data_IF_810100623728
#
_entry.id   IF_810100623728
#
_cell.length_a   1.000
_cell.length_b   1.000
_cell.length_c   1.000
_cell.angle_alpha   90.00
_cell.angle_beta   90.00
_cell.angle_gamma   90.00
#
_symmetry.space_group_name_H-M   'P 1'
#
loop_
_entity.id
_entity.type
_entity.pdbx_description
1 polymer ?
#
# COMPACT_ATOMS: atom_id res chain seq x y z
N UNK A 1 5.11 -44.43 -40.52
CA UNK A 1 6.73 -44.80 -40.13
C UNK A 1 6.97 -45.14 -38.36
N UNK A 2 7.79 -45.83 -37.92
CA UNK A 2 7.38 -46.15 -36.44
C UNK A 2 8.52 -45.46 -36.02
N UNK A 3 8.95 -44.55 -36.05
CA UNK A 3 10.69 -44.19 -34.88
C UNK A 3 10.02 -42.78 -34.13
N UNK A 4 9.38 -41.57 -34.54
CA UNK A 4 8.77 -40.69 -33.95
C UNK A 4 9.95 -39.39 -33.43
N UNK A 5 10.77 -39.24 -34.27
CA UNK A 5 12.17 -38.47 -34.04
C UNK A 5 11.40 -37.30 -34.06
N UNK A 6 11.55 -36.86 -33.20
CA UNK A 6 11.23 -35.09 -32.94
C UNK A 6 12.95 -34.87 -32.39
N UNK A 7 13.05 -33.44 -33.04
CA UNK A 7 14.18 -32.59 -32.43
C UNK A 7 13.67 -31.10 -31.39
N UNK A 8 13.79 -31.50 -30.29
CA UNK A 8 13.60 -29.90 -29.68
C UNK A 8 15.34 -29.13 -29.19
N UNK A 9 14.97 -27.86 -29.54
CA UNK A 9 16.50 -26.77 -28.59
C UNK A 9 15.53 -25.89 -28.26
N UNK A 10 16.28 -25.65 -27.30
CA UNK A 10 15.58 -24.15 -25.75
C UNK A 10 16.28 -22.89 -26.69
N UNK A 11 15.88 -22.10 -27.35
CA UNK A 11 16.37 -21.46 -27.65
C UNK A 11 15.90 -20.21 -26.37
N UNK A 12 17.44 -19.38 -25.89
CA UNK A 12 17.20 -18.40 -24.49
C UNK A 12 16.99 -17.11 -25.01
N UNK A 13 16.00 -16.36 -24.34
CA UNK A 13 14.73 -15.80 -24.02
C UNK A 13 15.88 -14.23 -23.56
N UNK A 14 16.58 -13.64 -23.82
CA UNK A 14 16.96 -12.25 -23.27
C UNK A 14 15.98 -11.18 -22.88
N UNK A 15 16.21 -11.11 -21.57
CA UNK A 15 14.48 -10.32 -21.00
C UNK A 15 15.31 -8.18 -21.50
N UNK A 16 14.38 -7.89 -21.69
CA UNK A 16 14.73 -6.15 -22.10
C UNK A 16 15.20 -5.51 -20.54
N UNK A 17 14.95 -6.12 -19.75
CA UNK A 17 14.72 -5.53 -18.18
C UNK A 17 14.80 -6.69 -17.41
N UNK A 18 15.86 -6.78 -16.21
CA UNK A 18 15.73 -7.33 -15.19
C UNK A 18 14.63 -7.31 -14.35
N UNK A 19 14.20 -8.35 -13.87
CA UNK A 19 12.96 -8.33 -12.50
C UNK A 19 13.94 -9.13 -10.96
N UNK A 20 13.33 -8.06 -10.76
CA UNK A 20 13.98 -8.00 -8.99
C UNK A 20 12.87 -7.96 -8.10
N UNK A 21 13.33 -8.55 -6.95
CA UNK A 21 12.77 -8.53 -5.66
C UNK A 21 13.33 -7.73 -4.78
N UNK A 22 12.89 -6.63 -3.39
CA UNK A 22 12.84 -5.68 -2.65
C UNK A 22 12.58 -5.94 -1.78
N UNK A 23 12.72 -6.05 -0.40
CA UNK A 23 11.63 -6.09 1.12
C UNK A 23 12.86 -4.98 1.90
N UNK A 24 11.58 -4.37 2.76
CA UNK A 24 12.37 -3.30 3.55
C UNK A 24 11.22 -2.04 4.03
N UNK A 25 11.49 -1.51 4.96
CA UNK A 25 10.36 -0.19 5.42
C UNK A 25 10.87 0.75 4.19
N UNK A 26 9.48 1.91 3.98
CA UNK A 26 9.42 2.22 2.55
C UNK A 26 10.64 3.53 3.13
N UNK A 27 10.38 3.81 3.94
CA UNK A 27 11.89 4.92 3.96
C UNK A 27 13.21 4.39 3.90
N UNK A 28 13.60 3.25 4.16
CA UNK A 28 14.68 2.39 4.20
C UNK A 28 14.94 2.17 2.74
N UNK A 29 14.07 1.75 2.30
CA UNK A 29 14.18 1.80 0.49
C UNK A 29 14.23 2.86 0.12
N UNK A 30 13.42 4.38 0.34
CA UNK A 30 13.64 5.56 -0.33
C UNK A 30 15.28 5.78 -0.04
N UNK A 31 16.14 5.71 1.11
CA UNK A 31 16.78 5.97 1.36
C UNK A 31 18.08 5.59 0.64
N UNK A 32 18.02 4.26 0.63
CA UNK A 32 18.68 2.95 -0.16
C UNK A 32 18.70 3.68 -1.73
N UNK A 33 17.66 3.99 -2.20
CA UNK A 33 17.64 4.02 -3.69
C UNK A 33 18.62 3.41 -4.43
N UNK A 34 18.53 3.21 -5.56
CA UNK A 34 19.01 2.52 -7.00
C UNK A 34 20.01 2.90 -6.89
N UNK A 35 21.22 1.66 -7.05
CA UNK A 35 22.22 1.88 -7.66
C UNK A 35 22.38 1.73 -9.01
N UNK A 36 22.25 3.60 -9.43
CA UNK A 36 22.31 4.09 -10.83
C UNK A 36 21.09 3.93 -11.37
N UNK A 37 20.80 4.12 -12.73
CA UNK A 37 19.89 3.85 -13.23
C UNK A 37 18.91 2.94 -13.36
N UNK A 38 17.79 2.67 -12.38
CA UNK A 38 17.03 1.82 -12.60
C UNK A 38 16.05 1.55 -13.18
N UNK A 39 15.84 0.72 -14.51
CA UNK A 39 14.76 0.29 -15.53
C UNK A 39 14.33 -0.85 -15.49
N UNK A 40 14.34 -1.83 -14.24
CA UNK A 40 14.27 -2.72 -14.27
C UNK A 40 12.60 -3.16 -13.44
N UNK A 41 12.23 -3.93 -13.61
CA UNK A 41 10.73 -4.42 -13.04
C UNK A 41 10.71 -4.53 -11.63
N UNK A 42 10.49 -4.24 -10.85
CA UNK A 42 10.20 -4.36 -9.40
C UNK A 42 9.50 -4.74 -8.71
N UNK A 43 9.34 -6.08 -7.76
CA UNK A 43 8.34 -6.79 -6.61
C UNK A 43 8.54 -5.97 -5.32
N UNK A 44 7.88 -5.69 -4.51
CA UNK A 44 8.47 -4.42 -3.41
C UNK A 44 7.76 -5.12 -2.34
N UNK A 45 8.54 -5.65 -1.28
CA UNK A 45 7.72 -6.39 -0.30
C UNK A 45 8.11 -5.17 1.27
N UNK A 46 6.55 -4.60 1.43
CA UNK A 46 6.58 -3.77 2.96
C UNK A 46 7.13 -3.91 4.19
N UNK A 47 8.09 -4.12 4.78
CA UNK A 47 7.92 -4.79 6.52
C UNK A 47 7.45 -3.23 7.29
N UNK A 48 7.00 -2.45 6.80
CA UNK A 48 6.45 -1.18 7.36
C UNK A 48 5.04 -1.78 8.41
N UNK A 49 5.26 -1.34 9.37
CA UNK A 49 3.58 -2.10 10.94
C UNK A 49 2.48 -1.30 10.67
N UNK A 50 2.67 0.13 10.46
CA UNK A 50 1.65 1.67 10.21
C UNK A 50 1.20 1.43 8.72
N UNK A 51 -0.03 2.40 8.34
CA UNK A 51 0.03 2.59 7.31
C UNK A 51 0.75 3.19 6.70
N UNK A 52 1.03 3.17 4.99
CA UNK A 52 1.67 3.54 4.05
C UNK A 52 1.02 4.43 3.21
N UNK A 53 1.11 5.62 3.17
CA UNK A 53 0.24 6.42 2.19
C UNK A 53 1.22 6.19 1.08
N UNK A 54 0.16 5.97 -0.48
CA UNK A 54 0.66 5.74 -1.67
C UNK A 54 2.16 5.40 -1.86
N UNK A 55 1.92 4.20 -0.97
CA UNK A 55 3.49 3.08 -1.29
C UNK A 55 4.10 3.08 -3.13
N UNK A 56 3.00 3.10 -3.85
CA UNK A 56 3.25 2.88 -4.83
C UNK A 56 3.66 3.95 -5.84
N UNK A 57 3.29 5.37 -5.42
CA UNK A 57 3.33 6.27 -6.44
C UNK A 57 4.78 6.97 -5.67
N UNK A 58 5.39 6.94 -4.69
CA UNK A 58 6.40 6.88 -3.64
C UNK A 58 7.18 5.89 -4.19
N UNK A 59 6.92 4.87 -4.68
CA UNK A 59 8.06 4.37 -4.91
C UNK A 59 8.29 4.57 -6.14
N UNK A 60 7.41 4.60 -7.44
CA UNK A 60 7.78 5.13 -8.57
C UNK A 60 8.23 6.38 -9.13
N UNK A 61 8.69 7.11 -8.03
CA UNK A 61 9.24 8.89 -8.18
C UNK A 61 11.22 8.06 -7.81
N UNK A 62 11.25 6.57 -7.71
CA UNK A 62 12.66 6.28 -7.38
C UNK A 62 13.16 5.45 -8.47
N UNK A 63 12.17 4.39 -8.55
CA UNK A 63 11.81 3.27 -9.06
C UNK A 63 11.14 3.26 -10.43
N UNK A 64 10.97 3.50 -11.58
CA UNK A 64 9.98 3.78 -12.55
C UNK A 64 8.75 2.72 -13.30
N UNK A 65 9.75 1.63 -12.79
CA UNK A 65 9.24 0.25 -13.31
C UNK A 65 8.76 -0.41 -12.33
N UNK A 66 8.16 -0.05 -10.72
CA UNK A 66 7.14 -0.98 -9.68
C UNK A 66 6.37 -1.45 -10.48
N UNK A 67 5.65 -3.16 -10.02
CA UNK A 67 5.05 -3.57 -10.95
C UNK A 67 3.94 -4.05 -10.03
N UNK A 68 4.43 -4.23 -8.33
CA UNK A 68 3.70 -4.39 -7.55
C UNK A 68 4.04 -4.34 -6.13
N UNK A 69 3.23 -4.33 -5.08
CA UNK A 69 4.06 -3.24 -3.55
C UNK A 69 3.09 -4.53 -2.83
N UNK A 70 3.40 -5.68 -2.08
CA UNK A 70 3.11 -6.45 -1.14
C UNK A 70 3.11 -6.01 0.39
N UNK A 71 2.23 -6.49 0.86
CA UNK A 71 2.07 -6.40 2.51
C UNK A 71 1.89 -7.82 3.26
N UNK A 72 2.99 -8.23 3.84
CA UNK A 72 2.84 -10.23 4.18
C UNK A 72 1.48 -9.84 4.74
N UNK A 73 1.54 -8.67 5.91
CA UNK A 73 0.81 -9.32 7.20
C UNK A 73 -0.24 -8.88 7.06
N UNK A 74 -0.92 -7.96 5.57
CA UNK A 74 -2.35 -7.71 5.36
C UNK A 74 -2.66 -8.25 3.91
N UNK A 75 -1.97 -8.73 3.20
CA UNK A 75 -2.15 -9.81 2.13
C UNK A 75 -3.26 -10.49 2.56
N UNK A 76 -5.14 -10.38 2.32
CA UNK A 76 -6.01 -11.33 3.02
C UNK A 76 -5.12 -13.12 2.33
N UNK A 77 -4.96 -14.31 3.09
CA UNK A 77 -5.29 -15.42 2.39
C UNK A 77 -6.08 -15.35 1.46
N UNK A 78 -6.15 -16.10 0.58
CA UNK A 78 -6.89 -16.40 -0.67
C UNK A 78 -8.05 -17.27 -0.58
N UNK A 79 -8.46 -17.32 0.85
CA UNK A 79 -9.80 -17.70 1.42
C UNK A 79 -10.72 -16.96 1.80
N UNK A 80 -10.76 -15.58 0.81
CA UNK A 80 -11.76 -14.85 1.14
C UNK A 80 -12.64 -14.25 2.15
N UNK A 81 -11.98 -14.20 3.23
CA UNK A 81 -12.09 -14.05 4.86
C UNK A 81 -10.75 -12.67 5.04
N UNK A 82 -11.73 -11.21 4.23
CA UNK A 82 -10.57 -10.09 4.94
C UNK A 82 -11.14 -9.77 6.43
N UNK A 83 -9.89 -10.36 7.32
CA UNK A 83 -9.45 -10.22 8.03
C UNK A 83 -9.49 -8.48 8.53
N UNK A 84 -10.25 -7.51 9.08
CA UNK A 84 -10.09 -6.46 9.61
C UNK A 84 -9.27 -6.19 10.92
N UNK A 85 -7.92 -6.27 10.86
CA UNK A 85 -7.43 -6.11 12.17
C UNK A 85 -6.28 -5.38 12.75
N UNK A 86 -6.17 -4.17 11.81
CA UNK A 86 -5.64 -3.65 12.36
C UNK A 86 -5.94 -1.78 12.16
N UNK A 87 -6.63 -1.85 11.72
CA UNK A 87 -7.48 -0.14 11.53
C UNK A 87 -8.47 -0.59 12.51
N UNK A 88 -9.15 -1.59 12.72
CA UNK A 88 -10.22 -1.67 13.79
C UNK A 88 -9.74 -0.90 15.64
N UNK A 89 -8.73 -0.53 15.57
CA UNK A 89 -8.20 -0.11 17.13
C UNK A 89 -7.94 1.45 17.34
N UNK A 90 -7.53 2.04 15.67
CA UNK A 90 -7.07 3.38 15.83
C UNK A 90 -8.75 4.03 15.39
N UNK A 91 -9.04 5.05 16.66
CA UNK A 91 -10.27 6.13 16.25
C UNK A 91 -10.29 6.57 14.43
N UNK A 92 -11.56 6.77 14.23
CA UNK A 92 -11.43 8.12 12.92
C UNK A 92 -10.20 9.56 13.46
N UNK A 93 -10.22 10.17 14.65
CA UNK A 93 -9.28 10.68 15.07
C UNK A 93 -7.81 10.42 14.82
N UNK A 94 -7.55 9.34 15.73
CA UNK A 94 -6.01 8.88 15.35
C UNK A 94 -5.75 8.63 13.97
N UNK A 95 -6.51 7.89 13.22
CA UNK A 95 -6.20 7.80 11.52
C UNK A 95 -6.11 9.50 10.72
N UNK A 96 -6.73 10.53 11.10
CA UNK A 96 -6.78 11.60 10.50
C UNK A 96 -5.49 12.64 11.06
N UNK A 97 -5.31 12.31 12.16
CA UNK A 97 -4.23 12.81 12.79
C UNK A 97 -2.80 12.17 12.14
N UNK A 98 -2.59 11.13 12.01
CA UNK A 98 -1.50 10.34 11.44
C UNK A 98 -1.67 10.41 9.95
N UNK A 99 -2.31 10.65 9.73
CA UNK A 99 -2.48 11.56 8.19
C UNK A 99 -2.00 12.62 8.00
N UNK A 100 -2.39 13.60 8.93
CA UNK A 100 -2.21 14.85 8.74
C UNK A 100 -0.88 15.15 8.95
N UNK A 101 0.16 14.62 9.86
CA UNK A 101 1.26 14.91 10.52
C UNK A 101 2.22 14.35 9.35
N UNK A 102 1.45 13.41 8.44
CA UNK A 102 2.58 12.95 7.42
C UNK A 102 2.19 13.67 5.91
N UNK A 103 1.17 14.30 5.61
CA UNK A 103 1.54 15.20 4.59
C UNK A 103 2.08 16.82 5.10
N UNK A 104 1.84 17.23 6.06
CA UNK A 104 2.10 18.62 6.72
C UNK A 104 3.79 18.67 7.08
N UNK A 105 4.38 17.13 7.65
CA UNK A 105 5.15 17.09 8.82
C UNK A 105 5.18 17.59 10.26
N UNK A 106 3.97 17.83 10.40
CA UNK A 106 3.78 19.04 11.75
C UNK A 106 2.29 17.82 12.38
N UNK A 107 2.62 17.73 13.90
CA UNK A 107 1.47 17.32 14.80
C UNK A 107 0.18 18.47 14.29
N UNK A 108 -1.23 17.66 14.36
CA UNK A 108 -2.16 18.97 14.92
C UNK A 108 -2.19 19.01 16.45
N UNK A 109 -2.61 20.71 16.60
CA UNK A 109 -2.72 21.33 17.55
C UNK A 109 -3.85 20.93 18.11
N UNK A 110 -4.08 21.77 19.00
CA UNK A 110 -5.93 21.50 20.23
C UNK A 110 -6.64 22.33 19.29
N UNK A 111 -6.33 23.21 18.28
CA UNK A 111 -7.20 23.68 17.92
C UNK A 111 -8.10 22.92 16.58
N UNK A 112 -6.86 22.33 15.59
CA UNK A 112 -7.18 21.48 14.86
C UNK A 112 -7.81 20.32 15.32
N UNK A 113 -7.43 19.91 16.26
CA UNK A 113 -8.18 18.37 16.95
C UNK A 113 -9.52 18.44 17.09
N UNK A 114 -9.52 19.86 17.85
CA UNK A 114 -11.34 20.65 18.48
C UNK A 114 -12.16 20.24 16.76
N UNK A 115 -11.71 20.78 15.71
CA UNK A 115 -12.23 21.01 14.73
C UNK A 115 -12.51 19.89 13.75
N UNK A 116 -11.82 18.84 14.26
CA UNK A 116 -11.58 17.53 13.35
C UNK A 116 -12.70 17.12 14.00
N UNK A 117 -13.19 16.84 16.00
CA UNK A 117 -13.74 16.50 16.46
C UNK A 117 -15.60 16.87 16.04
N UNK A 118 -15.39 17.90 16.14
CA UNK A 118 -16.76 18.64 15.41
C UNK A 118 -17.28 18.11 13.89
N UNK A 119 -16.16 18.08 13.47
CA UNK A 119 -16.53 17.51 11.78
C UNK A 119 -17.02 15.97 11.59
N UNK A 120 -16.73 15.36 12.59
CA UNK A 120 -16.71 13.71 12.89
C UNK A 120 -18.16 13.47 13.26
N UNK A 121 -18.47 14.56 14.34
CA UNK A 121 -19.36 14.12 15.40
C UNK A 121 -20.37 14.26 14.44
N UNK A 122 -20.54 15.92 13.47
CA UNK A 122 -21.79 15.92 12.44
C UNK A 122 -21.78 14.90 11.46
N UNK A 123 -20.69 14.67 11.21
CA UNK A 123 -21.42 13.54 10.31
C UNK A 123 -21.80 12.11 10.54
N UNK A 124 -21.80 11.64 11.50
CA UNK A 124 -21.93 10.50 12.50
C UNK A 124 -24.09 11.06 13.30
N UNK A 125 -24.19 11.73 13.21
CA UNK A 125 -25.17 12.67 13.80
C UNK A 125 -26.34 12.32 11.95
N UNK A 126 -25.28 13.05 10.59
CA UNK A 126 -26.01 12.66 9.33
C UNK A 126 -26.16 11.32 9.40
N UNK A 127 -25.22 10.80 9.55
CA UNK A 127 -25.35 9.00 9.37
C UNK A 127 -26.25 8.74 9.96
N UNK A 128 -26.31 8.75 11.15
CA UNK A 128 -27.33 8.05 12.22
C UNK A 128 -28.90 8.84 11.81
N UNK A 129 -29.15 9.76 11.30
CA UNK A 129 -30.22 10.47 10.75
C UNK A 129 -30.98 9.84 9.64
N UNK A 130 -29.61 9.80 8.66
CA UNK A 130 -30.36 9.22 7.22
C UNK A 130 -30.28 7.21 7.69
N UNK A 131 -30.02 7.14 8.23
CA UNK A 131 -29.97 5.71 8.97
C UNK A 131 -31.51 5.03 9.69
N UNK A 132 -32.17 6.50 10.54
CA UNK A 132 -33.34 6.43 11.09
C UNK A 132 -34.74 6.48 9.85
N UNK A 133 -34.37 7.47 8.81
CA UNK A 133 -35.42 7.72 8.08
C UNK A 133 -35.66 6.71 6.54
N UNK A 134 -34.52 5.75 6.87
CA UNK A 134 -34.97 4.10 6.07
C UNK A 134 -35.42 2.81 6.75
N UNK A 135 -35.79 3.52 7.86
CA UNK A 135 -36.38 2.12 8.33
C UNK A 135 -38.11 2.51 8.46
N UNK A 136 -38.45 0.62 8.19
CA UNK A 136 -40.06 0.91 7.48
C UNK A 136 -40.91 1.06 8.74
#
# INVERSE_FOLDING_TARGET
DRTGRCRTEAIPLAPRRDLRRIEGRIAEIEARGPEGASEDYLLVRLLDEGPVVDPMGRLRRIYPNVLHVERPRWTPQADGTVQPTVHRRLSDEDLFAAFYEQMTGEALDAEAREALREVLDALRREEAGRAAEGAP
#
